data_IF_339714336583
#
_entry.id   IF_339714336583
#
_cell.length_a   1.000
_cell.length_b   1.000
_cell.length_c   1.000
_cell.angle_alpha   90.00
_cell.angle_beta   90.00
_cell.angle_gamma   90.00
#
_symmetry.space_group_name_H-M   'P 1'
#
loop_
_entity.id
_entity.type
_entity.pdbx_description
1 polymer ?
#
# COMPACT_ATOMS: atom_id res chain seq x y z
N UNK A 1 13.33 11.59 26.29
CA UNK A 1 12.14 10.64 26.80
C UNK A 1 11.17 11.12 25.99
N UNK A 2 10.59 10.17 24.83
CA UNK A 2 9.35 10.34 24.04
C UNK A 2 8.13 10.48 24.90
N UNK A 3 7.64 11.64 25.10
CA UNK A 3 6.40 12.33 25.41
C UNK A 3 5.44 11.80 24.28
N UNK A 4 4.48 10.85 23.97
CA UNK A 4 3.47 10.66 22.70
C UNK A 4 2.17 10.34 23.91
N UNK A 5 1.29 11.00 24.39
CA UNK A 5 -0.12 10.31 24.61
C UNK A 5 -0.82 10.20 23.40
N UNK A 6 -1.28 8.97 23.39
CA UNK A 6 -2.81 8.79 22.54
C UNK A 6 -3.71 10.12 22.06
N UNK A 7 -3.68 10.70 20.73
CA UNK A 7 -5.08 11.32 20.84
C UNK A 7 -5.60 10.84 19.97
N UNK A 8 -6.85 11.17 20.32
CA UNK A 8 -7.64 10.78 19.30
C UNK A 8 -7.45 10.63 17.80
N UNK A 9 -7.01 11.67 17.26
CA UNK A 9 -6.91 12.61 16.23
C UNK A 9 -5.79 12.65 15.48
N UNK A 10 -4.77 11.44 14.82
CA UNK A 10 -3.77 11.18 14.34
C UNK A 10 -2.29 11.53 14.58
N UNK A 11 -1.82 11.07 15.47
CA UNK A 11 -0.15 10.71 16.06
C UNK A 11 -0.44 9.49 17.12
N UNK A 12 0.77 8.48 16.59
CA UNK A 12 0.84 7.59 17.20
C UNK A 12 2.22 7.64 18.30
N UNK A 13 2.68 7.78 18.67
CA UNK A 13 4.01 7.23 19.00
C UNK A 13 4.63 5.96 19.50
N UNK A 14 5.40 5.06 18.66
CA UNK A 14 5.17 4.05 19.34
C UNK A 14 6.20 3.65 20.26
N UNK A 15 6.42 2.46 20.62
CA UNK A 15 6.94 1.70 21.51
C UNK A 15 9.05 1.97 21.35
N UNK A 16 8.92 2.40 20.31
CA UNK A 16 10.19 2.84 19.89
C UNK A 16 10.92 4.35 19.64
N UNK A 17 9.76 5.10 19.65
CA UNK A 17 9.68 6.78 19.69
C UNK A 17 9.53 7.36 18.30
N UNK A 18 8.99 6.25 17.15
CA UNK A 18 8.17 7.21 16.03
C UNK A 18 7.28 7.59 16.12
N UNK A 19 6.81 8.91 15.41
CA UNK A 19 5.41 8.89 15.16
C UNK A 19 4.73 8.96 13.66
N UNK A 20 3.73 7.88 14.01
CA UNK A 20 2.88 7.38 12.94
C UNK A 20 1.43 8.23 13.65
N UNK A 21 1.08 8.54 11.42
CA UNK A 21 0.09 9.24 11.09
C UNK A 21 -1.07 7.91 11.32
N UNK A 22 -2.14 7.83 12.19
CA UNK A 22 -3.11 6.43 12.99
C UNK A 22 -4.19 6.38 11.53
N UNK A 23 -3.50 6.54 10.25
CA UNK A 23 -4.58 6.21 9.16
C UNK A 23 -3.50 5.76 8.06
N UNK A 24 -3.89 4.32 7.53
CA UNK A 24 -3.16 3.52 6.78
C UNK A 24 -3.43 4.18 5.32
N UNK A 25 -2.54 3.97 4.23
CA UNK A 25 -3.10 4.80 3.02
C UNK A 25 -2.10 4.51 1.82
N UNK A 26 -2.67 3.42 0.54
CA UNK A 26 -1.99 2.61 0.11
C UNK A 26 -2.68 2.89 -1.58
N UNK A 27 -2.83 4.18 -1.34
CA UNK A 27 -2.99 4.06 -3.03
C UNK A 27 -1.54 4.30 -3.68
N UNK A 28 -1.42 3.30 -4.80
CA UNK A 28 0.19 3.41 -6.07
C UNK A 28 0.61 4.22 -6.24
N UNK A 29 -0.41 5.82 -6.69
CA UNK A 29 0.09 6.81 -7.43
C UNK A 29 -0.03 8.15 -5.99
N UNK A 30 1.05 7.87 -5.58
CA UNK A 30 0.64 9.77 -4.59
C UNK A 30 1.81 10.02 -3.96
N UNK A 31 1.52 10.88 -3.24
CA UNK A 31 2.46 12.30 -3.23
C UNK A 31 2.35 12.39 -1.37
N UNK A 32 3.40 12.43 -0.79
CA UNK A 32 3.93 12.38 1.05
C UNK A 32 4.73 13.54 0.72
N UNK A 33 4.18 14.52 1.58
CA UNK A 33 4.74 15.85 1.46
C UNK A 33 4.66 16.63 2.97
N UNK A 34 6.25 16.47 2.85
CA UNK A 34 6.45 17.11 5.20
C UNK A 34 7.08 18.49 4.51
N UNK A 35 6.65 19.27 5.29
CA UNK A 35 7.51 20.77 5.65
C UNK A 35 8.09 20.87 6.90
N UNK A 36 9.56 20.75 6.66
CA UNK A 36 10.48 20.55 7.73
C UNK A 36 11.27 21.83 7.96
N UNK A 37 11.56 21.58 9.39
CA UNK A 37 13.15 22.31 9.65
C UNK A 37 14.02 21.57 10.66
N UNK A 38 15.34 21.48 9.76
CA UNK A 38 16.49 20.20 10.32
C UNK A 38 17.79 21.06 11.23
N UNK A 39 17.60 20.32 12.16
CA UNK A 39 18.69 21.25 13.06
C UNK A 39 20.45 20.33 12.59
N UNK A 40 21.06 21.13 12.56
CA UNK A 40 22.53 20.60 12.23
C UNK A 40 22.78 19.06 12.74
N UNK A 41 22.13 18.14 13.83
CA UNK A 41 22.38 17.05 14.59
C UNK A 41 21.43 16.20 13.54
N UNK A 42 20.17 16.82 12.89
CA UNK A 42 19.31 16.11 12.75
C UNK A 42 19.54 14.32 11.96
N UNK A 43 19.10 13.45 12.20
CA UNK A 43 18.91 11.98 11.25
C UNK A 43 17.46 11.64 11.83
N UNK A 44 16.77 11.93 10.54
CA UNK A 44 15.29 12.16 10.78
C UNK A 44 14.98 10.75 9.28
N UNK A 45 14.28 9.45 9.85
CA UNK A 45 13.34 8.90 8.84
C UNK A 45 12.00 9.77 8.48
N UNK A 46 11.78 9.02 7.16
CA UNK A 46 10.35 9.80 6.62
C UNK A 46 9.73 8.14 5.69
N UNK A 47 8.70 7.89 6.46
CA UNK A 47 8.46 6.20 6.17
C UNK A 47 7.02 5.77 6.15
N UNK A 48 6.63 4.72 5.63
CA UNK A 48 5.68 3.86 6.00
C UNK A 48 5.79 2.69 7.00
N UNK A 49 4.97 2.60 7.72
CA UNK A 49 4.96 1.15 8.74
C UNK A 49 3.10 1.23 9.17
N UNK A 50 3.20 0.23 9.35
CA UNK A 50 1.89 -0.50 9.67
C UNK A 50 1.56 -0.05 11.25
N UNK A 51 0.33 -0.09 11.18
CA UNK A 51 -0.37 0.34 13.09
C UNK A 51 0.37 -0.70 13.70
N UNK A 52 0.76 -0.39 15.01
CA UNK A 52 1.15 -1.21 16.69
C UNK A 52 2.83 -1.39 15.82
N UNK A 53 3.86 -0.80 15.38
CA UNK A 53 5.01 -1.62 15.16
C UNK A 53 5.53 -2.96 14.12
N UNK A 54 4.79 -3.28 13.63
CA UNK A 54 4.81 -4.54 12.16
C UNK A 54 5.10 -3.29 11.04
N UNK A 55 5.38 -4.09 10.48
CA UNK A 55 5.96 -3.04 8.81
C UNK A 55 6.70 -4.55 8.02
N UNK A 56 5.18 -5.35 7.58
CA UNK A 56 5.20 -5.87 6.20
C UNK A 56 4.95 -5.39 5.09
N UNK A 57 6.30 -4.77 4.85
CA UNK A 57 6.10 -3.62 3.47
C UNK A 57 6.68 -2.33 3.67
N UNK A 58 6.98 -2.39 4.65
CA UNK A 58 7.65 -0.72 5.52
C UNK A 58 8.83 0.03 4.30
N UNK A 59 8.73 1.02 4.44
CA UNK A 59 9.14 1.86 3.78
C UNK A 59 10.37 2.69 4.74
N UNK A 60 11.53 3.63 4.55
CA UNK A 60 12.31 3.97 5.26
C UNK A 60 13.48 4.69 4.16
N UNK A 61 13.53 6.42 4.35
CA UNK A 61 13.75 7.21 3.38
C UNK A 61 14.54 8.15 4.96
N UNK A 62 16.18 8.53 5.01
CA UNK A 62 16.49 9.52 5.74
C UNK A 62 17.11 10.57 5.34
N UNK A 63 17.00 11.58 6.20
CA UNK A 63 17.91 13.07 6.02
C UNK A 63 18.73 12.72 6.74
N UNK A 64 20.12 12.35 6.57
CA UNK A 64 21.81 12.24 7.96
C UNK A 64 21.84 14.41 7.68
N UNK A 65 22.30 14.65 8.39
CA UNK A 65 22.49 16.27 8.14
C UNK A 65 23.75 16.37 8.38
N UNK A 66 24.39 15.42 9.59
CA UNK A 66 25.78 15.16 9.88
C UNK A 66 26.82 14.83 8.69
N UNK A 67 26.20 13.94 8.01
CA UNK A 67 26.70 13.03 6.76
C UNK A 67 26.28 13.83 5.88
N UNK A 68 25.84 14.78 5.35
CA UNK A 68 25.37 15.69 4.28
C UNK A 68 24.83 14.02 3.30
N UNK A 69 23.95 13.29 3.80
CA UNK A 69 23.09 12.32 2.40
C UNK A 69 21.42 12.62 3.00
N UNK A 70 21.01 12.59 1.70
CA UNK A 70 19.64 11.27 1.39
C UNK A 70 19.97 10.37 1.49
N UNK A 71 18.81 8.96 2.51
CA UNK A 71 19.49 8.10 1.78
C UNK A 71 17.75 7.32 1.49
N UNK A 72 17.52 6.11 0.83
CA UNK A 72 16.77 5.42 0.70
C UNK A 72 17.23 3.63 0.73
N UNK A 73 16.22 3.43 2.15
CA UNK A 73 16.41 1.88 2.57
C UNK A 73 15.81 0.71 2.23
N UNK A 74 16.58 -0.40 2.39
CA UNK A 74 15.94 -1.78 2.17
C UNK A 74 14.87 -1.91 2.60
N UNK A 75 13.88 -2.45 2.20
CA UNK A 75 12.36 -3.21 2.69
C UNK A 75 12.65 -3.46 4.06
N UNK A 76 11.72 -2.83 4.90
CA UNK A 76 11.60 -3.00 6.28
C UNK A 76 10.73 -3.60 6.73
N UNK A 77 10.94 -4.95 7.59
CA UNK A 77 10.39 -5.72 7.71
C UNK A 77 9.80 -6.11 9.19
N UNK A 78 9.97 -5.05 10.53
CA UNK A 78 9.46 -5.34 11.43
C UNK A 78 9.91 -4.11 12.19
N UNK A 79 10.23 -2.91 11.83
CA UNK A 79 10.29 -1.53 12.56
C UNK A 79 11.13 -0.98 13.20
N UNK A 80 11.99 -2.23 13.60
CA UNK A 80 12.50 -1.99 14.89
C UNK A 80 14.31 -1.76 14.85
N UNK A 81 14.74 -1.39 13.67
CA UNK A 81 15.90 -1.50 13.60
C UNK A 81 16.14 -0.64 12.11
N UNK A 82 16.85 0.46 11.57
CA UNK A 82 17.24 1.00 10.43
C UNK A 82 17.23 -0.09 9.35
N UNK A 83 16.88 -0.49 8.23
CA UNK A 83 17.31 -1.07 7.32
C UNK A 83 18.63 -1.04 6.85
N UNK A 84 19.41 -1.51 5.99
CA UNK A 84 20.82 -1.10 5.33
C UNK A 84 20.07 0.22 4.23
N UNK A 85 21.27 0.76 3.62
CA UNK A 85 20.36 1.85 3.08
C UNK A 85 21.08 1.20 1.37
N UNK A 86 20.35 1.29 0.65
CA UNK A 86 20.09 0.88 -0.72
C UNK A 86 20.60 1.82 -1.83
N UNK A 87 20.33 3.31 -1.48
CA UNK A 87 20.37 4.57 -2.05
C UNK A 87 20.74 5.63 -1.60
N UNK A 88 21.61 6.61 -2.34
CA UNK A 88 22.01 7.69 -1.24
C UNK A 88 22.21 8.54 -2.21
N UNK A 89 21.99 9.79 -1.88
CA UNK A 89 22.07 10.91 -3.05
C UNK A 89 23.46 12.15 -1.89
N UNK A 90 24.30 12.73 -2.19
CA UNK A 90 24.78 14.07 -1.75
C UNK A 90 23.95 15.11 -1.38
N UNK A 91 23.92 15.65 -0.20
CA UNK A 91 22.77 16.59 0.34
C UNK A 91 23.25 17.69 1.05
N UNK A 92 23.60 18.96 0.79
CA UNK A 92 24.27 19.94 1.33
C UNK A 92 23.26 20.84 1.83
N UNK A 93 22.71 20.71 3.40
CA UNK A 93 21.63 21.43 3.86
C UNK A 93 21.95 22.93 4.62
N UNK A 94 21.75 23.76 3.99
CA UNK A 94 21.94 25.37 5.44
C UNK A 94 20.84 24.98 6.16
N UNK A 95 21.08 24.97 7.47
CA UNK A 95 19.93 24.26 8.36
C UNK A 95 19.37 25.13 8.87
N UNK A 96 19.71 26.75 8.64
CA UNK A 96 18.91 27.92 9.13
C UNK A 96 17.47 28.39 8.02
N UNK A 97 17.42 27.14 6.82
CA UNK A 97 16.51 27.21 5.69
C UNK A 97 15.50 25.91 6.34
N UNK A 98 14.12 26.24 5.19
CA UNK A 98 13.05 25.55 5.87
C UNK A 98 13.10 24.51 4.64
N UNK A 99 13.02 22.88 4.60
CA UNK A 99 12.84 22.36 3.44
C UNK A 99 11.18 21.49 3.44
N UNK A 100 11.14 21.15 1.87
CA UNK A 100 10.06 20.21 1.81
C UNK A 100 10.46 18.84 1.47
N UNK A 101 10.39 17.70 2.14
CA UNK A 101 10.66 16.35 1.99
C UNK A 101 9.35 16.03 1.24
N UNK A 102 9.35 15.29 -0.03
CA UNK A 102 8.67 14.82 -0.65
C UNK A 102 8.99 13.22 -0.85
N UNK A 103 7.68 12.42 -0.29
CA UNK A 103 8.13 11.25 -0.76
C UNK A 103 7.35 10.21 -1.60
N UNK A 104 7.82 10.31 -3.12
CA UNK A 104 6.62 9.80 -4.00
C UNK A 104 6.85 8.25 -4.23
N UNK A 105 5.36 7.39 -4.78
CA UNK A 105 5.10 6.56 -4.69
C UNK A 105 4.52 6.86 -6.72
N UNK A 106 4.89 6.17 -7.30
CA UNK A 106 4.14 5.73 -8.53
C UNK A 106 4.61 4.21 -8.95
N UNK A 107 3.69 3.78 -8.32
CA UNK A 107 3.12 1.79 -8.31
C UNK A 107 4.40 1.45 -7.85
N UNK A 108 5.48 0.72 -8.80
CA UNK A 108 6.75 -0.48 -8.20
C UNK A 108 8.07 1.06 -7.74
N UNK A 109 7.77 2.32 -8.34
CA UNK A 109 9.19 2.95 -7.93
C UNK A 109 8.43 3.51 -6.84
N UNK A 110 9.43 4.09 -6.07
CA UNK A 110 9.64 4.82 -4.81
C UNK A 110 11.01 5.88 -4.88
N UNK A 111 10.80 6.93 -4.65
CA UNK A 111 10.83 8.32 -4.75
C UNK A 111 11.11 9.29 -3.20
N UNK A 112 12.61 9.52 -2.93
CA UNK A 112 12.53 11.04 -2.21
C UNK A 112 13.18 11.92 -2.88
N UNK A 113 12.42 13.15 -2.80
CA UNK A 113 13.19 14.47 -2.90
C UNK A 113 13.41 15.42 -1.72
N UNK A 114 14.18 16.53 -1.71
CA UNK A 114 14.41 17.02 -0.80
C UNK A 114 14.68 18.82 -1.25
N UNK A 115 13.67 19.23 -1.32
CA UNK A 115 13.92 20.91 -1.74
C UNK A 115 13.61 21.46 -0.70
N UNK A 116 15.13 22.92 -1.10
CA UNK A 116 15.32 23.86 -0.29
C UNK A 116 14.61 25.02 -0.50
N UNK A 117 13.39 25.81 0.45
CA UNK A 117 12.69 26.64 0.03
C UNK A 117 13.44 28.07 -0.56
N UNK A 118 14.38 28.66 -0.03
CA UNK A 118 15.29 29.46 -0.22
C UNK A 118 16.22 29.11 -1.40
N UNK A 119 17.02 28.26 -1.64
CA UNK A 119 18.05 28.21 -2.48
C UNK A 119 17.20 27.30 -3.91
N UNK A 120 16.06 26.81 -3.69
CA UNK A 120 15.45 26.26 -5.05
C UNK A 120 16.35 24.57 -5.43
N UNK A 121 17.15 24.32 -4.80
CA UNK A 121 17.65 23.09 -4.84
C UNK A 121 16.99 22.43 -4.92
N UNK A 122 16.76 21.09 -5.36
CA UNK A 122 16.68 19.33 -5.27
C UNK A 122 17.39 18.30 -4.78
N UNK A 123 17.44 17.74 -4.21
CA UNK A 123 18.36 16.46 -3.99
C UNK A 123 17.32 15.21 -4.31
N UNK A 124 17.83 14.34 -4.90
CA UNK A 124 16.49 13.37 -4.96
C UNK A 124 16.92 11.89 -4.97
N UNK A 125 16.40 10.34 -4.40
CA UNK A 125 17.07 9.47 -4.57
C UNK A 125 15.65 8.59 -4.99
N UNK A 126 15.89 7.58 -6.10
CA UNK A 126 15.01 6.61 -6.43
C UNK A 126 15.43 5.15 -6.55
N UNK A 127 14.20 4.64 -6.50
CA UNK A 127 13.90 3.25 -6.92
C UNK A 127 12.94 2.89 -7.46
N UNK A 128 13.35 1.64 -8.66
CA UNK A 128 12.15 0.58 -9.23
C UNK A 128 12.25 -0.47 -8.68
N UNK A 129 11.04 -1.30 -8.72
CA UNK A 129 11.16 -2.53 -8.26
C UNK A 129 11.00 -3.21 -9.36
N UNK A 130 11.13 -4.53 -9.98
CA UNK A 130 10.81 -5.54 -11.08
C UNK A 130 10.13 -6.72 -10.44
N UNK A 131 9.11 -7.34 -11.18
CA UNK A 131 8.44 -8.53 -10.56
C UNK A 131 9.56 -9.96 -10.54
N UNK A 132 9.83 -10.53 -9.68
CA UNK A 132 11.17 -11.07 -9.51
C UNK A 132 10.59 -12.59 -8.49
N UNK A 133 10.32 -13.23 -9.03
CA UNK A 133 9.76 -14.64 -8.62
C UNK A 133 10.64 -14.86 -7.34
N UNK A 134 10.62 -15.41 -6.43
CA UNK A 134 11.28 -15.39 -5.12
C UNK A 134 12.41 -14.43 -4.48
N UNK A 135 11.78 -12.99 -5.18
CA UNK A 135 13.03 -11.78 -5.10
C UNK A 135 12.59 -11.01 -3.95
N UNK A 136 12.04 -10.79 -3.08
CA UNK A 136 11.20 -9.76 -2.67
C UNK A 136 11.83 -8.62 -2.50
N UNK A 137 13.23 -8.73 -1.65
CA UNK A 137 14.29 -7.54 -2.02
C UNK A 137 14.13 -6.65 -3.27
N UNK A 138 14.18 -7.02 -4.29
CA UNK A 138 14.22 -6.30 -5.60
C UNK A 138 13.04 -6.39 -6.22
N UNK A 139 11.98 -7.31 -5.90
CA UNK A 139 10.57 -7.15 -5.77
C UNK A 139 9.62 -5.70 -5.63
N UNK A 140 10.14 -5.73 -4.14
CA UNK A 140 9.32 -3.99 -3.78
C UNK A 140 11.22 -3.51 -3.05
N UNK A 141 11.50 -2.95 -4.10
CA UNK A 141 13.04 -2.37 -4.07
C UNK A 141 12.73 -1.24 -3.00
N UNK A 142 12.96 -0.43 -1.65
CA UNK A 142 12.73 0.28 -1.51
C UNK A 142 11.60 0.59 -0.41
N UNK A 143 11.18 -0.84 -0.32
CA UNK A 143 10.00 -1.50 0.57
C UNK A 143 8.43 -0.65 -0.10
N UNK A 144 7.23 -1.41 0.32
CA UNK A 144 5.89 -1.60 -0.54
C UNK A 144 5.20 0.01 -0.23
N UNK A 145 6.44 1.04 0.87
CA UNK A 145 5.52 2.10 1.26
C UNK A 145 3.86 1.81 1.37
N UNK A 146 3.76 0.48 2.54
CA UNK A 146 2.26 -0.09 2.80
C UNK A 146 1.91 0.51 4.35
N UNK A 147 0.75 0.64 4.47
CA UNK A 147 0.23 1.54 5.97
C UNK A 147 0.53 2.47 6.03
N UNK A 148 0.83 3.04 7.20
CA UNK A 148 0.39 4.01 7.99
C UNK A 148 2.05 5.29 7.76
N UNK A 149 1.44 6.63 7.34
CA UNK A 149 2.90 7.28 6.95
C UNK A 149 3.39 7.69 8.68
N UNK A 150 4.81 7.60 8.44
CA UNK A 150 5.16 7.83 9.76
C UNK A 150 6.94 8.43 9.82
N UNK A 151 7.28 8.96 11.12
CA UNK A 151 8.29 9.67 10.97
C UNK A 151 9.10 9.08 12.02
N UNK A 152 10.34 8.87 12.54
CA UNK A 152 11.21 7.90 12.60
C UNK A 152 12.49 8.95 13.06
N UNK A 153 12.21 9.17 14.21
CA UNK A 153 13.77 9.70 15.70
C UNK A 153 14.96 8.76 15.56
N UNK A 154 15.75 9.36 14.53
CA UNK A 154 17.22 8.17 14.78
C UNK A 154 18.46 9.22 15.43
N UNK A 155 18.72 10.00 15.10
CA UNK A 155 19.64 11.03 15.81
C UNK A 155 19.32 12.66 15.98
N UNK A 156 19.23 13.32 16.60
CA UNK A 156 18.84 14.94 16.86
C UNK A 156 17.41 15.45 17.02
N UNK A 157 16.99 16.26 16.27
CA UNK A 157 15.39 17.10 16.21
C UNK A 157 15.34 17.47 14.95
N UNK A 158 14.05 17.64 14.91
CA UNK A 158 13.38 17.83 13.71
C UNK A 158 11.78 18.68 13.69
N UNK A 159 11.41 19.77 13.57
CA UNK A 159 10.50 20.26 13.53
C UNK A 159 9.50 20.04 12.17
N UNK A 160 8.63 19.26 12.54
CA UNK A 160 7.63 18.74 11.36
C UNK A 160 6.22 20.32 11.16
N UNK A 161 6.46 20.98 10.26
CA UNK A 161 5.40 22.21 9.99
C UNK A 161 4.05 22.28 9.40
N UNK A 162 4.44 21.18 8.66
CA UNK A 162 3.01 20.66 8.14
C UNK A 162 3.36 19.20 7.53
N UNK A 163 2.17 18.40 6.99
CA UNK A 163 1.90 17.28 6.09
C UNK A 163 0.68 16.94 5.54
N UNK A 164 0.92 16.58 4.64
CA UNK A 164 0.10 16.19 3.19
C UNK A 164 -0.07 14.78 2.74
N UNK A 165 -1.05 14.49 2.02
CA UNK A 165 -0.55 13.02 1.31
C UNK A 165 -1.90 13.81 -0.14
N UNK A 166 -0.97 13.87 -1.08
CA UNK A 166 -1.67 14.34 -2.12
C UNK A 166 -1.69 12.61 -3.54
N UNK A 167 -3.15 12.54 -3.61
CA UNK A 167 -3.53 11.44 -4.88
C UNK A 167 -3.60 11.90 -6.31
N UNK A 168 -3.14 11.67 -7.38
CA UNK A 168 -3.83 11.66 -8.61
C UNK A 168 -5.40 12.36 -8.42
N UNK A 169 -5.39 13.45 -9.25
CA UNK A 169 -6.90 14.17 -9.05
C UNK A 169 -7.46 13.27 -10.17
N UNK A 170 -8.36 12.59 -9.64
CA UNK A 170 -9.21 11.86 -10.90
C UNK A 170 -11.07 11.96 -10.03
N UNK A 171 -12.32 12.53 -11.20
CA UNK A 171 -13.53 12.54 -10.25
C UNK A 171 -13.95 11.27 -10.26
N UNK A 172 -14.66 10.98 -9.22
CA UNK A 172 -15.53 9.92 -8.60
C UNK A 172 -14.72 8.72 -9.12
N UNK A 173 -13.56 8.39 -8.51
CA UNK A 173 -12.73 7.12 -9.18
C UNK A 173 -13.67 5.90 -8.48
N UNK A 174 -12.94 4.71 -9.28
CA UNK A 174 -13.22 3.70 -9.30
C UNK A 174 -11.96 2.90 -8.06
N UNK A 175 -11.61 2.38 -7.33
CA UNK A 175 -10.74 2.39 -6.14
C UNK A 175 -10.77 0.57 -6.11
N UNK A 176 -10.08 -0.08 -6.48
CA UNK A 176 -9.55 -1.26 -6.37
C UNK A 176 -9.12 -1.85 -5.10
N UNK A 177 -9.17 -2.27 -3.95
CA UNK A 177 -9.12 -2.55 -2.69
C UNK A 177 -8.72 -4.31 -3.10
N UNK A 178 -7.51 -4.94 -2.15
CA UNK A 178 -7.70 -5.88 -2.10
C UNK A 178 -5.92 -6.65 -1.03
N UNK A 179 -5.12 -7.61 -1.09
CA UNK A 179 -4.36 -7.71 -0.59
C UNK A 179 -3.14 -8.15 -1.56
N UNK A 180 -2.42 -9.35 -1.03
CA UNK A 180 -1.02 -9.30 -1.94
C UNK A 180 -1.61 -9.68 -3.57
N UNK A 181 -2.66 -10.07 -4.33
CA UNK A 181 -3.23 -10.51 -5.16
C UNK A 181 -3.82 -8.98 -5.88
N UNK A 182 -4.23 -7.95 -5.07
CA UNK A 182 -4.16 -6.70 -5.53
C UNK A 182 -3.14 -5.83 -5.25
N UNK A 183 -2.19 -5.92 -4.54
CA UNK A 183 -0.79 -5.26 -4.67
C UNK A 183 0.05 -6.03 -5.88
N UNK A 184 -0.30 -6.73 -6.88
CA UNK A 184 0.63 -7.13 -7.63
C UNK A 184 1.88 -8.32 -7.36
N UNK A 185 2.02 -8.86 -5.59
CA UNK A 185 2.74 -9.94 -5.87
C UNK A 185 3.29 -11.15 -6.66
N UNK A 186 4.40 -11.15 -7.40
CA UNK A 186 4.97 -11.97 -8.29
C UNK A 186 4.35 -12.16 -9.78
N UNK A 187 3.85 -10.54 -9.84
CA UNK A 187 3.48 -10.59 -11.47
C UNK A 187 3.62 -9.16 -11.85
N UNK A 188 4.51 -9.23 -12.88
CA UNK A 188 4.76 -7.62 -13.97
C UNK A 188 3.16 -6.46 -13.96
N UNK A 189 3.61 -5.08 -12.96
CA UNK A 189 3.49 -4.20 -13.67
C UNK A 189 2.32 -4.01 -15.01
N UNK A 190 1.15 -3.85 -15.41
CA UNK A 190 0.33 -3.99 -16.45
C UNK A 190 -0.22 -5.42 -17.11
N UNK A 191 0.80 -6.53 -16.42
CA UNK A 191 0.02 -7.95 -16.44
C UNK A 191 -0.86 -8.59 -15.12
N UNK A 192 -1.14 -7.24 -14.07
CA UNK A 192 -1.91 -7.53 -12.77
C UNK A 192 -3.15 -7.47 -13.06
N UNK A 193 -4.01 -8.15 -12.74
CA UNK A 193 -5.58 -7.53 -12.91
C UNK A 193 -6.16 -6.26 -13.20
N UNK A 194 -5.77 -5.69 -11.62
CA UNK A 194 -6.32 -4.14 -11.64
C UNK A 194 -5.70 -3.25 -12.93
N UNK A 195 -3.99 -3.66 -13.28
CA UNK A 195 -3.40 -2.36 -14.23
C UNK A 195 -4.31 -2.98 -15.38
N UNK A 196 -4.79 -4.38 -15.80
CA UNK A 196 -5.42 -4.64 -17.20
C UNK A 196 -7.27 -3.74 -17.02
N UNK A 197 -7.85 -3.90 -15.80
CA UNK A 197 -8.91 -3.03 -16.04
C UNK A 197 -8.74 -1.55 -15.99
N UNK A 198 -7.46 -0.88 -15.32
CA UNK A 198 -6.75 0.15 -15.20
C UNK A 198 -6.45 0.79 -16.87
N UNK A 199 -6.21 0.02 -17.43
CA UNK A 199 -5.72 0.32 -19.21
C UNK A 199 -7.50 0.74 -20.04
N UNK A 200 -8.11 -0.11 -19.52
CA UNK A 200 -9.52 0.38 -20.44
C UNK A 200 -10.17 1.76 -19.65
N UNK A 201 -10.20 1.84 -18.38
CA UNK A 201 -10.78 2.67 -17.31
C UNK A 201 -9.97 4.05 -17.09
N UNK A 202 -9.40 5.19 -17.28
CA UNK A 202 -8.31 5.58 -16.54
C UNK A 202 -9.07 6.18 -15.55
N UNK A 203 -10.03 6.46 -15.09
CA UNK A 203 -10.40 6.42 -14.02
C UNK A 203 -10.50 5.44 -12.52
N UNK A 204 -9.53 4.48 -12.82
CA UNK A 204 -9.07 3.77 -11.91
C UNK A 204 -7.83 3.88 -10.66
N UNK A 205 -7.68 3.43 -9.64
CA UNK A 205 -6.75 3.31 -8.36
C UNK A 205 -7.10 2.11 -7.91
N UNK A 206 -5.61 1.68 -7.53
CA UNK A 206 -5.38 0.64 -6.96
C UNK A 206 -4.54 1.33 -5.44
N UNK A 207 -5.37 0.45 -4.43
CA UNK A 207 -4.88 0.01 -3.23
C UNK A 207 -4.80 -1.40 -2.68
N UNK A 208 -3.71 -1.75 -3.04
CA UNK A 208 -3.02 -3.25 -2.93
C UNK A 208 -2.30 -3.49 -1.34
N UNK A 209 -2.73 -4.08 -1.00
CA UNK A 209 -1.38 -4.18 0.40
C UNK A 209 -1.04 -5.65 1.13
N UNK A 210 -0.08 -6.35 0.66
CA UNK A 210 0.15 -7.37 0.87
C UNK A 210 0.42 -8.30 2.51
N UNK A 211 -0.12 -9.35 2.71
CA UNK A 211 -0.64 -10.27 3.47
C UNK A 211 -2.04 -9.67 4.96
N UNK A 212 -2.38 -8.58 4.29
CA UNK A 212 -3.53 -7.91 4.51
C UNK A 212 -4.67 -8.89 5.20
N UNK A 213 -5.72 -8.13 5.61
CA UNK A 213 -7.08 -8.99 5.93
C UNK A 213 -8.17 -7.94 5.46
N UNK A 214 -9.35 -8.22 6.11
CA UNK A 214 -10.45 -7.36 5.43
C UNK A 214 -10.82 -5.96 6.82
N UNK A 215 -9.67 -6.17 7.81
CA UNK A 215 -10.00 -4.92 8.77
C UNK A 215 -9.21 -3.35 8.08
N UNK A 216 -7.74 -4.28 7.75
CA UNK A 216 -6.49 -3.47 6.61
C UNK A 216 -7.42 -2.68 5.61
N UNK A 217 -8.29 -3.29 4.97
CA UNK A 217 -9.26 -3.25 3.87
C UNK A 217 -10.71 -1.77 4.69
N UNK A 218 -10.91 -2.04 5.32
CA UNK A 218 -11.88 -1.33 5.71
C UNK A 218 -11.17 0.40 6.14
N UNK A 219 -10.26 -0.33 7.36
CA UNK A 219 -9.32 0.75 7.57
C UNK A 219 -8.86 1.90 6.34
N UNK A 220 -8.15 1.26 5.13
CA UNK A 220 -8.03 1.74 3.79
C UNK A 220 -9.10 2.52 3.01
N UNK A 221 -10.43 1.98 3.20
CA UNK A 221 -10.99 2.76 2.88
C UNK A 221 -11.99 3.53 3.78
N UNK A 222 -11.80 4.10 4.43
CA UNK A 222 -12.07 4.73 5.61
C UNK A 222 -11.18 6.15 5.52
N UNK A 223 -9.57 5.68 5.27
CA UNK A 223 -9.09 6.64 4.99
C UNK A 223 -9.05 7.37 3.80
N UNK A 224 -9.12 6.62 2.89
CA UNK A 224 -9.14 6.74 0.76
C UNK A 224 -10.37 7.27 0.77
N UNK A 225 -11.67 7.34 1.62
CA UNK A 225 -12.45 8.29 1.23
C UNK A 225 -12.40 9.93 1.02
N UNK A 226 -11.00 10.42 1.42
CA UNK A 226 -10.74 11.94 0.70
C UNK A 226 -11.27 11.74 -0.55
N UNK A 227 -10.75 10.96 -1.19
CA UNK A 227 -11.05 10.42 -2.55
C UNK A 227 -11.99 10.43 -3.28
N UNK A 228 -13.38 10.21 -2.76
CA UNK A 228 -14.56 10.61 -2.79
C UNK A 228 -14.37 9.47 -4.16
N UNK A 229 -14.37 7.93 -3.71
CA UNK A 229 -14.71 7.12 -4.40
C UNK A 229 -16.67 6.84 -5.03
N UNK A 230 -16.62 6.38 -6.71
CA UNK A 230 -18.46 6.26 -6.81
C UNK A 230 -18.39 4.87 -6.43
N UNK A 231 -17.08 4.04 -7.39
CA UNK A 231 -17.24 2.73 -6.96
C UNK A 231 -16.07 1.81 -6.61
N UNK A 232 -16.28 0.97 -5.34
CA UNK A 232 -14.93 0.77 -4.57
C UNK A 232 -15.33 -1.00 -5.14
N UNK A 233 -14.23 -1.54 -5.75
CA UNK A 233 -13.81 -2.89 -5.71
C UNK A 233 -13.04 -3.92 -4.81
N UNK A 234 -13.62 -4.42 -4.28
CA UNK A 234 -12.99 -5.73 -3.47
C UNK A 234 -12.57 -7.10 -3.54
N UNK A 235 -11.24 -7.33 -3.45
CA UNK A 235 -10.79 -9.08 -3.39
C UNK A 235 -10.24 -9.16 -1.85
N UNK A 236 -10.65 -10.08 -1.37
CA UNK A 236 -10.15 -9.56 0.15
C UNK A 236 -10.38 -11.36 1.05
N UNK A 237 -9.70 -11.78 1.36
CA UNK A 237 -10.16 -12.83 2.44
C UNK A 237 -8.85 -14.24 2.30
N UNK A 238 -7.50 -14.20 0.83
CA UNK A 238 -6.58 -14.99 0.85
C UNK A 238 -6.32 -15.39 2.06
N UNK A 239 -5.68 -14.84 2.99
CA UNK A 239 -4.97 -14.43 3.97
C UNK A 239 -5.74 -14.62 5.22
N UNK A 240 -7.28 -15.18 4.94
CA UNK A 240 -8.32 -15.15 6.03
C UNK A 240 -8.93 -14.22 6.81
N UNK A 241 -9.05 -13.72 8.08
CA UNK A 241 -9.57 -12.72 8.72
C UNK A 241 -11.18 -12.59 8.48
N UNK A 242 -11.93 -13.04 7.07
CA UNK A 242 -13.26 -12.53 6.86
C UNK A 242 -14.22 -13.41 7.97
N UNK A 243 -15.39 -12.58 7.82
CA UNK A 243 -16.24 -13.28 8.77
C UNK A 243 -17.98 -12.83 8.13
N UNK A 244 -18.71 -12.76 8.69
CA UNK A 244 -20.13 -12.19 8.26
C UNK A 244 -20.37 -11.15 9.03
N UNK A 245 -19.90 -10.61 9.70
CA UNK A 245 -19.83 -9.20 10.50
C UNK A 245 -18.73 -8.39 10.77
N UNK A 246 -17.66 -8.91 9.64
CA UNK A 246 -16.44 -8.06 9.43
C UNK A 246 -16.92 -7.91 7.65
N UNK A 247 -17.58 -8.86 6.87
CA UNK A 247 -18.59 -8.83 5.43
C UNK A 247 -19.38 -7.14 5.88
N UNK A 248 -20.26 -7.40 6.53
CA UNK A 248 -21.21 -6.65 7.24
C UNK A 248 -20.82 -5.33 7.14
N UNK A 249 -19.44 -5.24 8.26
CA UNK A 249 -19.08 -3.56 8.40
C UNK A 249 -18.44 -3.48 7.03
N UNK A 250 -18.06 -4.13 6.30
CA UNK A 250 -17.29 -3.63 4.82
C UNK A 250 -18.19 -2.73 4.32
N UNK A 251 -19.59 -4.12 3.65
CA UNK A 251 -20.43 -3.25 3.00
C UNK A 251 -21.37 -2.48 3.94
N UNK A 252 -21.76 -2.23 4.87
CA UNK A 252 -21.81 -0.96 5.68
C UNK A 252 -20.71 0.19 5.59
N UNK A 253 -19.53 -0.28 5.58
CA UNK A 253 -18.95 1.32 5.18
C UNK A 253 -19.20 1.88 3.94
N UNK A 254 -19.25 0.93 3.22
CA UNK A 254 -18.93 1.39 1.59
C UNK A 254 -20.22 1.87 1.31
N UNK A 255 -21.49 1.39 1.59
CA UNK A 255 -22.70 2.00 1.30
C UNK A 255 -22.84 3.21 2.27
N UNK A 256 -22.71 3.98 3.52
CA UNK A 256 -22.51 5.22 4.08
C UNK A 256 -21.71 6.04 3.44
N UNK A 257 -20.76 5.64 2.74
CA UNK A 257 -19.95 6.65 1.63
C UNK A 257 -20.93 6.79 0.54
N UNK A 258 -22.09 6.26 0.52
CA UNK A 258 -22.96 5.92 -1.58
C UNK A 258 -21.90 5.69 -2.17
N UNK A 259 -20.71 4.71 -2.26
CA UNK A 259 -20.34 4.15 -3.44
C UNK A 259 -21.28 2.63 -3.69
N UNK A 260 -21.32 2.65 -5.38
CA UNK A 260 -21.22 1.10 -5.48
C UNK A 260 -20.12 0.34 -4.61
N UNK A 261 -20.56 -0.61 -4.31
CA UNK A 261 -19.49 -1.95 -3.97
C UNK A 261 -19.35 -3.06 -4.87
N UNK A 262 -18.88 -3.63 -5.40
CA UNK A 262 -18.46 -4.72 -6.00
C UNK A 262 -17.36 -5.75 -4.98
N UNK A 263 -17.96 -7.05 -4.15
CA UNK A 263 -17.37 -7.93 -3.43
C UNK A 263 -16.61 -8.82 -4.16
N UNK A 264 -15.91 -9.23 -4.56
CA UNK A 264 -15.13 -10.31 -4.98
C UNK A 264 -15.58 -11.39 -4.60
N UNK A 265 -15.11 -12.95 -5.48
CA UNK A 265 -14.62 -13.99 -4.83
C UNK A 265 -12.93 -13.88 -4.62
N UNK A 266 -12.59 -14.44 -3.96
CA UNK A 266 -10.92 -14.57 -3.69
C UNK A 266 -11.21 -16.03 -4.85
N UNK A 267 -9.69 -15.84 -5.66
CA UNK A 267 -9.30 -16.71 -6.44
C UNK A 267 -9.03 -18.16 -6.00
N UNK A 268 -8.88 -18.98 -6.80
CA UNK A 268 -8.70 -20.67 -6.26
C UNK A 268 -7.47 -21.16 -5.56
N UNK A 269 -7.74 -21.64 -4.64
CA UNK A 269 -6.50 -21.93 -3.65
C UNK A 269 -6.26 -23.58 -3.72
N UNK A 270 -4.77 -23.97 -3.62
CA UNK A 270 -4.84 -25.54 -3.48
C UNK A 270 -5.25 -26.38 -2.62
N UNK A 271 -5.31 -25.33 -1.28
CA UNK A 271 -6.50 -26.35 -0.14
C UNK A 271 -7.48 -26.24 -0.27
N UNK A 272 -8.29 -25.72 -1.34
CA UNK A 272 -9.77 -25.90 -1.62
C UNK A 272 -10.55 -24.75 -0.66
N UNK A 273 -9.74 -24.03 0.45
CA UNK A 273 -10.60 -23.51 1.46
C UNK A 273 -10.97 -21.94 0.74
N UNK A 274 -10.53 -21.63 -0.06
CA UNK A 274 -11.65 -20.35 -1.39
C UNK A 274 -12.98 -20.88 -1.37
N UNK A 275 -13.64 -21.87 -1.10
CA UNK A 275 -15.13 -22.27 -1.62
C UNK A 275 -15.91 -22.05 -0.28
N UNK A 276 -14.91 -22.19 0.82
CA UNK A 276 -15.67 -21.72 2.20
C UNK A 276 -15.78 -19.86 2.30
N UNK A 277 -14.78 -19.52 1.90
CA UNK A 277 -14.69 -17.85 2.09
C UNK A 277 -15.06 -17.28 1.41
N UNK A 278 -15.48 -18.05 -0.32
CA UNK A 278 -16.40 -17.80 -1.14
C UNK A 278 -17.84 -17.70 -0.74
N UNK A 279 -17.87 -18.89 -0.20
CA UNK A 279 -19.38 -19.17 0.15
C UNK A 279 -20.25 -18.39 1.26
N UNK A 280 -19.03 -17.73 1.96
CA UNK A 280 -19.64 -16.80 2.96
C UNK A 280 -19.49 -15.29 2.37
N UNK A 281 -18.69 -14.84 1.13
CA UNK A 281 -19.19 -13.84 0.66
C UNK A 281 -20.33 -13.54 -0.03
N UNK A 282 -20.65 -15.03 -0.39
CA UNK A 282 -22.28 -15.38 -1.57
C UNK A 282 -22.97 -14.49 -0.05
N UNK A 283 -22.77 -15.17 1.06
CA UNK A 283 -24.35 -15.32 2.20
C UNK A 283 -24.18 -13.72 2.63
N UNK A 284 -23.29 -13.26 2.83
CA UNK A 284 -23.43 -12.25 3.07
C UNK A 284 -23.55 -10.89 2.04
N UNK A 285 -23.39 -10.80 0.85
CA UNK A 285 -23.52 -10.52 0.14
C UNK A 285 -23.96 -10.41 -0.92
N UNK A 286 -25.29 -10.33 -1.44
CA UNK A 286 -25.82 -10.40 -2.57
C UNK A 286 -25.95 -9.47 -3.75
N UNK A 287 -25.05 -8.25 -3.90
CA UNK A 287 -24.63 -7.70 -4.89
C UNK A 287 -24.09 -7.77 -6.10
N UNK A 288 -23.02 -7.52 -6.85
CA UNK A 288 -22.37 -7.88 -7.82
C UNK A 288 -20.86 -8.38 -7.04
N UNK A 289 -20.27 -9.08 -7.80
CA UNK A 289 -19.06 -9.75 -7.66
C UNK A 289 -18.50 -10.61 -8.73
N UNK A 290 -17.17 -9.98 -8.83
CA UNK A 290 -16.79 -11.30 -10.31
C UNK A 290 -15.72 -12.62 -9.30
N UNK A 291 -16.06 -13.55 -10.12
CA UNK A 291 -15.74 -14.92 -9.98
C UNK A 291 -14.21 -15.10 -10.08
N UNK A 292 -13.44 -14.48 -9.58
CA UNK A 292 -12.14 -14.84 -9.45
C UNK A 292 -11.63 -16.42 -9.28
N UNK A 293 -12.24 -17.07 -8.46
CA UNK A 293 -12.31 -18.07 -8.39
C UNK A 293 -12.86 -19.27 -9.19
N UNK A 294 -14.08 -19.03 -10.14
CA UNK A 294 -14.18 -19.35 -11.44
C UNK A 294 -12.82 -19.29 -12.63
N UNK A 295 -12.29 -17.88 -12.56
CA UNK A 295 -11.05 -17.73 -13.16
C UNK A 295 -10.24 -18.03 -13.01
N UNK A 296 -9.91 -19.22 -12.12
CA UNK A 296 -8.94 -19.91 -11.59
C UNK A 296 -8.49 -21.37 -11.04
N UNK A 297 -9.74 -21.81 -11.55
CA UNK A 297 -9.96 -23.22 -11.62
C UNK A 297 -9.92 -24.35 -12.55
N UNK A 298 -9.27 -25.40 -12.56
CA UNK A 298 -9.63 -26.17 -13.10
C UNK A 298 -10.85 -26.39 -14.25
N UNK A 299 -10.87 -25.99 -15.58
CA UNK A 299 -12.28 -26.32 -16.62
C UNK A 299 -13.26 -25.26 -15.92
N UNK A 300 -12.69 -23.93 -15.29
CA UNK A 300 -13.69 -23.34 -14.60
C UNK A 300 -14.47 -23.63 -13.53
N UNK A 301 -13.95 -24.60 -12.90
CA UNK A 301 -15.00 -25.18 -11.81
C UNK A 301 -14.43 -25.40 -10.56
N UNK A 302 -14.89 -24.00 -9.43
CA UNK A 302 -14.16 -24.14 -8.03
C UNK A 302 -14.36 -25.45 -6.95
N UNK A 303 -15.11 -26.09 -7.48
CA UNK A 303 -15.00 -27.64 -7.24
C UNK A 303 -13.80 -28.72 -7.38
N UNK A 304 -13.33 -28.39 -8.46
CA UNK A 304 -12.23 -29.05 -8.86
C UNK A 304 -10.87 -28.34 -8.73
N UNK A 305 -10.84 -27.36 -8.21
CA UNK A 305 -9.81 -26.46 -7.30
C UNK A 305 -9.01 -25.62 -8.01
N UNK A 306 -7.43 -25.64 -7.65
CA UNK A 306 -6.55 -23.99 -8.22
C UNK A 306 -6.07 -25.06 -9.89
N UNK A 307 -6.36 -24.65 -11.09
CA UNK A 307 -5.63 -24.25 -12.00
C UNK A 307 -3.85 -24.07 -11.57
N UNK A 308 -3.01 -24.78 -11.32
CA UNK A 308 -1.63 -24.59 -11.10
C UNK A 308 -0.81 -23.87 -12.24
N UNK A 309 -1.31 -23.79 -13.22
CA UNK A 309 -0.80 -23.53 -14.36
C UNK A 309 -1.37 -21.80 -14.51
N UNK A 310 -2.11 -21.43 -13.64
CA UNK A 310 -2.58 -19.72 -13.63
C UNK A 310 -1.88 -19.42 -12.73
N UNK A 311 -1.11 -19.76 -11.41
CA UNK A 311 -0.22 -19.04 -10.09
C UNK A 311 1.32 -19.41 -10.89
N UNK A 312 2.05 -18.14 -9.90
CA UNK A 312 3.10 -18.38 -9.64
C UNK A 312 4.21 -18.67 -8.16
N UNK A 313 2.79 -18.94 -7.74
CA UNK A 313 3.33 -19.51 -6.32
C UNK A 313 2.25 -20.37 -5.71
N UNK A 314 1.51 -20.96 -4.27
CA UNK A 314 0.33 -21.78 -3.75
C UNK A 314 -0.63 -20.84 -4.44
N UNK A 315 -0.19 -19.25 -3.75
CA UNK A 315 -1.52 -18.41 -3.58
C UNK A 315 -1.84 -17.47 -4.49
N UNK A 316 -0.33 -16.61 -5.44
CA UNK A 316 -0.81 -15.22 -6.27
C UNK A 316 -0.66 -15.80 -7.82
N UNK A 317 -1.27 -15.56 -8.68
CA UNK A 317 -2.20 -15.62 -10.09
C UNK A 317 -0.62 -15.27 -10.57
N UNK A 318 -0.29 -15.62 -11.70
CA UNK A 318 0.90 -15.66 -12.25
C UNK A 318 0.18 -14.48 -13.28
N UNK A 319 0.81 -13.95 -15.02
CA UNK A 319 0.55 -13.50 -15.72
C UNK A 319 -0.95 -13.66 -16.15
N UNK A 320 -1.12 -15.09 -16.77
CA UNK A 320 -1.89 -15.89 -17.10
C UNK A 320 -3.15 -15.53 -16.56
N UNK A 321 -3.03 -15.83 -15.11
CA UNK A 321 -4.31 -16.02 -14.05
C UNK A 321 -5.02 -14.72 -13.84
N UNK A 322 -3.94 -13.79 -13.85
CA UNK A 322 -4.20 -12.22 -13.93
C UNK A 322 -5.42 -11.95 -14.63
N UNK A 323 -4.75 -12.04 -16.64
CA UNK A 323 -5.30 -11.91 -17.41
C UNK A 323 -6.47 -12.68 -16.97
N UNK A 324 -6.73 -13.42 -17.05
CA UNK A 324 -8.08 -14.60 -16.97
C UNK A 324 -9.15 -13.83 -15.88
N UNK A 325 -8.32 -13.50 -14.65
CA UNK A 325 -9.12 -12.46 -13.62
C UNK A 325 -9.95 -11.15 -14.21
N UNK A 326 -9.03 -10.64 -15.16
CA UNK A 326 -9.20 -9.63 -15.44
C UNK A 326 -10.83 -9.40 -16.58
N UNK A 327 -10.59 -10.86 -17.85
CA UNK A 327 -11.48 -11.32 -18.70
C UNK A 327 -12.94 -11.44 -18.09
N UNK A 328 -12.80 -12.05 -16.86
CA UNK A 328 -13.90 -12.55 -15.86
C UNK A 328 -14.61 -11.18 -15.40
N UNK A 329 -13.99 -10.04 -15.51
CA UNK A 329 -14.67 -8.84 -15.16
C UNK A 329 -15.55 -8.00 -15.98
N UNK A 330 -15.73 -8.82 -17.27
CA UNK A 330 -16.48 -8.80 -18.17
C UNK A 330 -17.59 -9.50 -18.68
N UNK A 331 -17.58 -10.72 -18.08
CA UNK A 331 -18.55 -11.83 -18.26
C UNK A 331 -19.39 -11.70 -16.77
N UNK A 332 -19.35 -10.99 -15.97
CA UNK A 332 -19.84 -11.14 -14.56
C UNK A 332 -20.75 -9.48 -14.65
#
# INVERSE_FOLDING_TARGET
>A
TAIGSKTQNGFEINGIGNMVLNHSFSIENRISVFKVHLESNSNIGFGYIANGGYAPGGTLFTIDVPNKMINLHDYWSDASTVPTVRKSASFNPNVSHDFVVTMIKNQRTNRIEVYDYVTGDVTSVDTTSTAVLNDVTNEFAGGRQNGCPSIVGIAGTCLIKSFRIVAPSVSNPVIIYGDSITEGDRVELGSRYADIIKQENSNVMVSGMSGTTIDSVIDRIRSENALKPKTIIVTIGTNGGNSPEKISALVKEVTDMNCQLILNHIPAKPDGSHVAVNNMIEQSWNGRSFRFDLATSKNNDPAQGQDTSLFADEFHPNAAGHENMAKRTYLD
#
